data_IF_212220085247
#
_entry.id   IF_212220085247
#
_cell.length_a   1.000
_cell.length_b   1.000
_cell.length_c   1.000
_cell.angle_alpha   90.00
_cell.angle_beta   90.00
_cell.angle_gamma   90.00
#
_symmetry.space_group_name_H-M   'P 1'
#
loop_
_entity.id
_entity.type
_entity.pdbx_description
1 polymer ?
#
# COMPACT_ATOMS: atom_id res chain seq x y z
N UNK A 1 19.02 46.19 10.09
CA UNK A 1 20.06 45.46 8.79
C UNK A 1 20.75 43.78 9.02
N UNK A 2 19.94 43.12 9.58
CA UNK A 2 18.25 42.76 9.03
C UNK A 2 17.90 41.61 10.21
N UNK A 3 16.69 41.52 10.36
CA UNK A 3 15.75 40.81 11.14
C UNK A 3 15.54 39.55 9.71
N UNK A 4 16.47 38.22 10.55
CA UNK A 4 15.91 37.24 10.44
C UNK A 4 15.00 36.06 11.16
N UNK A 5 13.50 36.60 11.23
CA UNK A 5 12.46 35.58 11.39
C UNK A 5 12.53 34.18 11.27
N UNK A 6 12.83 33.42 12.18
CA UNK A 6 13.07 32.22 11.87
C UNK A 6 11.48 31.83 12.37
N UNK A 7 10.76 32.31 11.30
CA UNK A 7 9.28 31.37 11.36
C UNK A 7 8.99 30.06 10.98
N UNK A 8 9.15 29.60 12.23
CA UNK A 8 8.12 28.46 12.25
C UNK A 8 6.98 28.20 11.60
N UNK A 9 7.33 28.01 9.92
CA UNK A 9 6.20 27.28 9.03
C UNK A 9 5.81 26.11 9.31
N UNK A 10 4.30 25.28 9.66
CA UNK A 10 4.27 24.51 10.23
C UNK A 10 5.25 23.48 9.19
N UNK A 11 5.36 22.61 10.08
CA UNK A 11 5.70 20.87 9.67
C UNK A 11 4.70 20.54 8.68
N UNK A 12 4.79 20.25 7.73
CA UNK A 12 3.78 19.46 7.02
C UNK A 12 4.01 17.97 7.45
N UNK A 13 2.43 17.44 7.96
CA UNK A 13 2.78 16.20 8.73
C UNK A 13 2.93 15.36 7.53
N UNK A 14 4.01 14.71 7.61
CA UNK A 14 4.61 13.72 6.62
C UNK A 14 3.90 12.76 6.34
N UNK A 15 2.59 12.83 6.00
CA UNK A 15 1.75 11.61 5.99
C UNK A 15 2.29 10.21 5.29
N UNK A 16 3.37 9.33 6.43
CA UNK A 16 3.97 8.37 6.03
C UNK A 16 3.35 7.65 4.62
N UNK A 17 1.68 7.13 4.64
CA UNK A 17 1.01 6.93 3.31
C UNK A 17 1.43 7.62 2.03
N UNK A 18 1.63 8.52 1.83
CA UNK A 18 2.14 9.51 0.75
C UNK A 18 3.52 9.19 0.18
N UNK A 19 4.39 9.43 1.54
CA UNK A 19 5.55 8.84 1.16
C UNK A 19 5.65 7.47 0.51
N UNK A 20 5.21 6.38 1.06
CA UNK A 20 5.67 5.11 0.61
C UNK A 20 4.84 5.23 -0.84
N UNK A 21 3.41 5.95 -0.84
CA UNK A 21 3.02 6.14 -2.62
C UNK A 21 3.79 6.29 -3.18
N UNK A 22 4.32 7.28 -3.30
CA UNK A 22 5.43 8.17 -4.04
C UNK A 22 6.88 7.78 -4.63
N UNK A 23 6.92 6.69 -3.55
CA UNK A 23 8.45 5.51 -3.71
C UNK A 23 7.73 4.51 -4.51
N UNK A 24 6.46 3.91 -4.95
CA UNK A 24 5.95 2.72 -5.50
C UNK A 24 5.84 3.56 -6.65
N UNK A 25 5.51 4.69 -7.06
CA UNK A 25 5.37 4.87 -8.27
C UNK A 25 6.44 5.42 -9.04
N UNK A 26 7.44 6.25 -7.95
CA UNK A 26 8.76 6.62 -8.95
C UNK A 26 9.26 5.47 -9.38
N UNK A 27 9.58 4.21 -7.95
CA UNK A 27 10.41 3.10 -8.40
C UNK A 27 9.57 2.20 -9.80
N UNK A 28 8.30 2.34 -9.79
CA UNK A 28 7.60 1.44 -11.18
C UNK A 28 7.88 2.76 -12.16
N UNK A 29 8.04 3.75 -12.62
CA UNK A 29 8.25 4.68 -13.23
C UNK A 29 9.39 4.72 -13.71
N UNK A 30 10.71 4.64 -13.04
CA UNK A 30 11.68 4.12 -12.93
C UNK A 30 12.25 2.91 -13.89
N UNK A 31 11.57 2.08 -13.44
CA UNK A 31 10.84 0.95 -14.09
C UNK A 31 10.83 0.60 -15.18
N UNK A 32 10.13 1.53 -15.67
CA UNK A 32 9.55 1.54 -16.85
C UNK A 32 8.54 0.88 -17.08
N UNK A 33 7.90 0.03 -15.47
CA UNK A 33 6.93 -0.87 -16.00
C UNK A 33 5.31 -0.20 -16.25
N UNK A 34 4.91 -1.36 -16.78
CA UNK A 34 3.56 -0.94 -17.26
C UNK A 34 3.01 0.25 -17.78
N UNK A 35 4.18 0.66 -18.96
CA UNK A 35 4.24 1.66 -19.86
C UNK A 35 3.20 2.15 -21.17
N UNK A 36 2.55 1.17 -21.02
CA UNK A 36 1.10 1.42 -21.70
C UNK A 36 -0.19 1.22 -21.65
N UNK A 37 -0.33 1.09 -19.84
CA UNK A 37 -1.46 0.92 -18.97
C UNK A 37 -2.07 2.03 -18.30
N UNK A 38 -3.57 2.55 -18.33
CA UNK A 38 -3.92 3.44 -17.86
C UNK A 38 -3.81 3.83 -16.29
N UNK A 39 -3.80 4.34 -15.63
CA UNK A 39 -4.08 4.96 -14.41
C UNK A 39 -5.05 4.35 -13.69
N UNK A 40 -5.79 3.34 -13.79
CA UNK A 40 -6.79 2.73 -13.25
C UNK A 40 -6.75 1.68 -13.48
N UNK A 41 -6.00 0.97 -14.94
CA UNK A 41 -5.30 -0.56 -14.42
C UNK A 41 -3.79 -0.61 -13.54
N UNK A 42 -3.15 0.38 -13.42
CA UNK A 42 -1.74 0.29 -12.48
C UNK A 42 -2.19 -0.64 -11.05
N UNK A 43 -0.85 -1.42 -10.95
CA UNK A 43 -1.50 -1.81 -9.06
C UNK A 43 -1.33 -0.96 -8.39
N UNK A 44 -2.38 -0.84 -7.86
CA UNK A 44 -2.37 -0.47 -5.88
C UNK A 44 -1.08 -0.66 -5.40
N UNK A 45 -0.75 0.05 -4.46
CA UNK A 45 -0.04 0.10 -3.10
C UNK A 45 -0.27 -1.68 -2.47
N UNK A 46 -1.40 -1.92 -2.10
CA UNK A 46 -1.63 -3.05 -1.41
C UNK A 46 -1.43 -4.36 -2.65
N UNK A 47 -1.79 -4.09 -3.71
CA UNK A 47 -1.54 -5.23 -4.39
C UNK A 47 0.37 -5.40 -4.76
N UNK A 48 0.89 -4.55 -5.12
CA UNK A 48 2.33 -4.59 -5.39
C UNK A 48 2.78 -4.79 -4.20
N UNK A 49 2.76 -4.60 -2.77
CA UNK A 49 2.58 -5.48 -1.56
C UNK A 49 2.79 -6.58 -1.23
N UNK A 50 1.32 -7.34 -1.84
CA UNK A 50 1.04 -8.56 -1.60
C UNK A 50 1.76 -9.13 -2.50
N UNK A 51 2.10 -8.90 -3.91
CA UNK A 51 3.04 -9.50 -4.29
C UNK A 51 4.06 -9.42 -3.91
N UNK A 52 5.01 -8.56 -3.87
CA UNK A 52 6.48 -8.63 -2.83
C UNK A 52 6.54 -9.83 -1.71
N UNK A 53 5.47 -9.91 -0.89
CA UNK A 53 5.30 -10.85 -0.10
C UNK A 53 5.11 -12.36 -0.36
N UNK A 54 4.22 -12.63 -1.37
CA UNK A 54 4.24 -13.72 -2.20
C UNK A 54 5.70 -14.09 -2.79
N UNK A 55 6.65 -13.50 -3.51
CA UNK A 55 7.41 -13.68 -4.20
C UNK A 55 8.67 -14.12 -2.84
N UNK A 56 8.47 -13.03 -1.85
CA UNK A 56 9.28 -13.32 -0.71
C UNK A 56 9.42 -15.00 -0.37
N UNK A 57 8.08 -15.09 0.24
CA UNK A 57 7.82 -16.33 0.33
C UNK A 57 7.88 -17.24 -0.68
N UNK A 58 7.99 -17.16 -2.00
CA UNK A 58 8.37 -18.31 -2.87
C UNK A 58 10.01 -18.75 -2.44
N UNK A 59 10.49 -17.65 -2.45
CA UNK A 59 11.80 -17.53 -2.63
C UNK A 59 12.53 -17.95 -1.20
N UNK A 60 12.03 -18.85 -0.27
CA UNK A 60 12.09 -18.82 0.87
C UNK A 60 12.35 -18.29 2.01
N UNK A 61 12.38 -16.89 1.74
CA UNK A 61 12.29 -16.00 2.66
C UNK A 61 10.91 -15.58 3.53
N UNK A 62 11.60 -15.27 5.03
CA UNK A 62 10.19 -14.70 5.82
C UNK A 62 9.65 -13.19 5.12
N UNK A 63 8.53 -13.44 5.03
CA UNK A 63 7.86 -11.99 4.37
C UNK A 63 7.14 -11.13 5.46
N UNK A 64 7.45 -11.77 6.89
CA UNK A 64 6.61 -10.99 8.18
C UNK A 64 8.04 -9.90 7.87
N UNK A 65 8.46 -10.19 8.47
CA UNK A 65 10.41 -9.34 8.71
C UNK A 65 10.20 -8.12 7.88
N UNK A 66 9.81 -8.16 6.44
CA UNK A 66 9.68 -7.03 5.92
C UNK A 66 8.24 -6.13 5.88
N UNK A 67 7.16 -6.95 6.28
CA UNK A 67 5.92 -6.29 5.82
C UNK A 67 5.62 -5.44 6.77
N UNK A 68 6.26 -5.11 7.64
CA UNK A 68 6.02 -4.11 8.80
C UNK A 68 4.58 -4.50 9.36
N UNK A 69 3.64 -5.53 9.57
CA UNK A 69 2.76 -6.24 9.89
C UNK A 69 2.81 -6.52 11.69
N UNK A 70 1.83 -6.08 12.77
CA UNK A 70 1.94 -6.64 13.88
C UNK A 70 1.83 -8.11 14.09
N UNK A 71 1.21 -8.46 13.05
CA UNK A 71 1.21 -10.31 13.54
C UNK A 71 1.24 -10.73 12.20
N UNK A 72 1.74 -12.08 12.96
CA UNK A 72 1.81 -13.37 11.08
C UNK A 72 0.79 -12.96 10.35
N UNK A 73 -1.00 -13.60 10.97
CA UNK A 73 -1.91 -13.33 10.67
C UNK A 73 -2.57 -12.16 9.16
N UNK A 74 -1.58 -10.82 9.73
CA UNK A 74 -2.03 -10.12 8.30
C UNK A 74 -1.11 -10.55 7.60
N UNK A 75 0.25 -10.97 7.40
CA UNK A 75 1.32 -11.00 6.28
C UNK A 75 0.55 -12.10 5.91
N UNK A 76 -0.21 -13.39 6.25
CA UNK A 76 -0.57 -14.15 5.79
C UNK A 76 -1.98 -14.28 4.35
N UNK A 77 -2.96 -12.68 5.13
CA UNK A 77 -3.75 -12.29 4.13
C UNK A 77 -3.28 -11.48 2.78
N UNK A 78 -2.40 -11.47 3.17
CA UNK A 78 -1.56 -10.59 1.75
C UNK A 78 -0.84 -11.78 1.01
N UNK A 79 -0.42 -12.72 1.39
CA UNK A 79 -0.09 -13.73 0.68
C UNK A 79 -1.02 -14.69 0.17
N UNK A 80 -2.03 -14.76 0.68
CA UNK A 80 -3.18 -15.77 -0.14
C UNK A 80 -3.70 -15.77 -1.15
N UNK A 81 -4.05 -16.65 -2.14
CA UNK A 81 -4.81 -16.60 -3.17
C UNK A 81 -3.79 -16.47 -3.86
N UNK A 82 -2.77 -16.03 -4.41
CA UNK A 82 -1.97 -15.83 -5.19
C UNK A 82 -1.92 -16.60 -6.80
N UNK A 83 -2.08 -17.85 -6.15
CA UNK A 83 -2.71 -18.95 -6.99
C UNK A 83 -3.81 -18.98 -8.19
N UNK A 84 -4.60 -18.86 -7.54
CA UNK A 84 -6.35 -19.34 -7.98
C UNK A 84 -7.17 -17.83 -7.94
N UNK A 85 -7.05 -17.14 -8.54
CA UNK A 85 -8.92 -16.59 -8.61
C UNK A 85 -10.06 -16.86 -7.71
N UNK A 86 -10.40 -16.76 -6.43
CA UNK A 86 -11.05 -16.91 -5.27
C UNK A 86 -12.17 -15.85 -5.34
N UNK A 87 -13.69 -16.11 -6.04
CA UNK A 87 -14.56 -15.16 -5.34
C UNK A 87 -15.12 -15.20 -4.80
N UNK A 88 -15.67 -14.73 -3.79
CA UNK A 88 -16.13 -14.35 -2.43
C UNK A 88 -17.64 -13.49 -2.50
N UNK A 89 -18.59 -14.65 -2.28
CA UNK A 89 -20.09 -13.22 -2.03
C UNK A 89 -19.40 -12.56 -0.73
N UNK A 90 -19.94 -11.54 -0.81
CA UNK A 90 -19.97 -10.64 0.18
C UNK A 90 -21.52 -10.33 0.48
N UNK A 91 -22.11 -10.12 1.17
CA UNK A 91 -23.37 -9.46 1.45
C UNK A 91 -23.38 -8.03 2.49
N UNK A 92 -23.18 -7.46 2.10
CA UNK A 92 -22.91 -6.01 2.62
C UNK A 92 -24.17 -5.42 3.82
N UNK A 93 -24.32 -5.67 4.92
CA UNK A 93 -24.92 -5.36 5.59
C UNK A 93 -25.27 -4.44 6.79
N UNK A 94 -23.92 -3.28 6.09
CA UNK A 94 -23.96 -2.31 7.04
C UNK A 94 -24.98 -1.20 6.33
N UNK A 95 -25.60 -0.55 7.10
CA UNK A 95 -27.22 0.02 7.31
C UNK A 95 -26.48 1.72 7.84
N UNK A 96 -25.69 2.41 6.51
CA UNK A 96 -25.73 3.68 6.77
C UNK A 96 -26.07 4.71 7.60
N UNK A 97 -27.51 4.70 7.51
CA UNK A 97 -28.58 5.27 8.40
C UNK A 97 -28.17 5.37 9.98
N UNK A 98 -27.94 4.00 10.48
CA UNK A 98 -27.37 4.03 11.92
C UNK A 98 -26.00 4.79 12.65
N UNK A 99 -25.16 5.59 11.06
CA UNK A 99 -23.75 6.18 11.49
C UNK A 99 -24.26 7.70 11.23
N UNK A 100 -25.19 8.38 10.50
CA UNK A 100 -25.87 9.16 10.12
C UNK A 100 -26.26 10.19 11.08
N UNK A 101 -27.01 10.02 12.24
CA UNK A 101 -27.68 10.65 12.97
C UNK A 101 -27.44 12.25 12.98
#
# INVERSE_FOLDING_TARGET
MTDHDHKNKGSPVRNPLLLAAAVVYGLREAANCYAGWKEEEMPGFHEVRALSLHLYKKAGKDGQKIAGHASEGMTKNYQRDHEKIIWSEAIPDLNISEITG
#
